data_IF_901125781366
#
_entry.id   IF_901125781366
#
_cell.length_a   1.000
_cell.length_b   1.000
_cell.length_c   1.000
_cell.angle_alpha   90.00
_cell.angle_beta   90.00
_cell.angle_gamma   90.00
#
_symmetry.space_group_name_H-M   'P 1'
#
loop_
_entity.id
_entity.type
_entity.pdbx_description
1 polymer ?
#
# COMPACT_ATOMS: atom_id res chain seq x y z
N UNK A 1 -38.66 -17.56 48.67
CA UNK A 1 -39.18 -18.74 49.25
C UNK A 1 -39.66 -19.21 47.56
N UNK A 2 -38.73 -20.52 47.14
CA UNK A 2 -39.64 -21.77 46.96
C UNK A 2 -38.24 -22.63 46.44
N UNK A 3 -38.15 -24.05 46.89
CA UNK A 3 -36.96 -24.81 46.15
C UNK A 3 -37.63 -25.51 45.17
N UNK A 4 -36.37 -26.41 44.49
CA UNK A 4 -35.89 -27.57 43.49
C UNK A 4 -37.46 -28.31 43.37
N UNK A 5 -36.75 -29.11 42.28
CA UNK A 5 -35.97 -30.24 42.74
C UNK A 5 -35.51 -30.57 41.65
N UNK A 6 -34.17 -31.23 41.69
CA UNK A 6 -33.47 -32.20 40.95
C UNK A 6 -34.13 -33.86 40.90
N UNK A 7 -34.10 -34.22 39.52
CA UNK A 7 -34.61 -35.73 39.21
C UNK A 7 -33.26 -36.75 38.51
N UNK A 8 -32.71 -37.05 39.08
CA UNK A 8 -31.97 -38.18 38.46
C UNK A 8 -32.69 -39.23 37.90
N UNK A 9 -31.89 -39.69 36.56
CA UNK A 9 -32.20 -41.17 36.74
C UNK A 9 -31.00 -41.48 35.50
N UNK A 10 -29.94 -42.22 35.35
CA UNK A 10 -29.84 -44.19 35.57
C UNK A 10 -29.87 -44.25 34.21
N UNK A 11 -28.73 -44.86 34.55
CA UNK A 11 -28.07 -45.63 33.47
C UNK A 11 -28.80 -47.23 32.89
N UNK A 12 -28.49 -47.72 31.68
CA UNK A 12 -27.86 -48.99 31.92
C UNK A 12 -27.00 -49.88 30.75
N UNK A 13 -26.39 -50.76 30.80
CA UNK A 13 -24.91 -50.85 30.75
C UNK A 13 -25.15 -51.46 29.43
N UNK A 14 -24.51 -51.95 28.61
CA UNK A 14 -23.92 -53.46 27.96
C UNK A 14 -24.57 -54.04 26.92
N UNK A 15 -24.16 -54.22 25.25
CA UNK A 15 -23.88 -55.50 25.20
C UNK A 15 -22.47 -55.12 23.91
N UNK A 16 -21.67 -56.35 24.36
CA UNK A 16 -20.51 -56.55 23.58
C UNK A 16 -21.12 -57.10 22.08
N UNK A 17 -20.55 -56.76 21.41
CA UNK A 17 -20.83 -57.94 19.65
C UNK A 17 -19.62 -57.65 19.28
N UNK A 18 -18.54 -58.16 19.19
CA UNK A 18 -17.48 -58.49 18.01
C UNK A 18 -18.10 -59.37 16.81
N UNK A 19 -17.96 -58.24 15.68
CA UNK A 19 -17.65 -58.68 14.53
C UNK A 19 -16.39 -58.41 13.56
N UNK A 20 -15.79 -59.56 13.38
CA UNK A 20 -14.82 -59.75 12.58
C UNK A 20 -15.12 -58.96 11.05
N UNK A 21 -14.54 -58.32 10.44
CA UNK A 21 -14.50 -57.76 9.08
C UNK A 21 -13.65 -57.51 8.42
N UNK A 22 -13.53 -57.80 7.13
CA UNK A 22 -11.86 -58.01 6.32
C UNK A 22 -11.49 -56.43 5.96
N UNK A 23 -9.93 -56.72 6.15
CA UNK A 23 -9.27 -55.86 5.31
C UNK A 23 -9.18 -55.39 4.13
N UNK A 24 -9.91 -54.61 3.62
CA UNK A 24 -10.52 -53.62 2.59
C UNK A 24 -9.21 -52.52 2.56
N UNK A 25 -8.20 -53.00 1.95
CA UNK A 25 -7.14 -52.25 1.23
C UNK A 25 -7.69 -50.68 0.50
N UNK A 26 -8.10 -49.43 1.03
CA UNK A 26 -8.30 -49.08 0.22
C UNK A 26 -7.19 -48.00 0.29
N UNK A 27 -6.58 -48.11 -0.96
CA UNK A 27 -5.54 -47.52 -1.74
C UNK A 27 -6.16 -46.09 -1.55
N UNK A 28 -5.71 -45.42 -0.76
CA UNK A 28 -5.67 -43.54 -0.50
C UNK A 28 -5.34 -43.28 -1.92
N UNK A 29 -5.72 -42.98 -3.13
CA UNK A 29 -5.49 -42.18 -4.28
C UNK A 29 -5.26 -40.76 -3.39
N UNK A 30 -3.99 -40.87 -3.76
CA UNK A 30 -3.21 -39.14 -3.25
C UNK A 30 -3.33 -38.47 -4.48
N UNK A 31 -4.30 -37.88 -3.86
CA UNK A 31 -4.45 -36.64 -5.72
C UNK A 31 -3.64 -35.69 -5.43
N UNK A 32 -2.16 -35.89 -6.06
CA UNK A 32 -0.70 -35.25 -6.66
C UNK A 32 -1.67 -34.24 -6.71
N UNK A 33 -1.98 -32.80 -6.54
CA UNK A 33 -2.65 -31.56 -6.66
C UNK A 33 -1.15 -31.37 -7.75
N UNK A 34 -1.05 -30.84 -8.83
CA UNK A 34 -0.19 -30.23 -9.72
C UNK A 34 0.02 -29.02 -9.34
N UNK A 35 1.21 -28.61 -8.84
CA UNK A 35 1.55 -27.76 -7.98
C UNK A 35 1.41 -26.15 -9.15
N UNK A 36 1.41 -26.38 -10.38
CA UNK A 36 0.92 -25.25 -11.09
C UNK A 36 -0.40 -24.77 -11.06
N UNK A 37 -1.43 -26.01 -10.85
CA UNK A 37 -2.54 -25.53 -10.63
C UNK A 37 -2.94 -24.53 -9.58
N UNK A 38 -2.33 -25.07 -8.29
CA UNK A 38 -2.04 -24.35 -6.99
C UNK A 38 -1.78 -23.05 -7.17
N UNK A 39 -0.96 -22.48 -8.02
CA UNK A 39 0.03 -21.45 -8.07
C UNK A 39 -1.06 -20.52 -9.00
N UNK A 40 -2.07 -21.05 -10.26
CA UNK A 40 -3.20 -20.36 -10.18
C UNK A 40 -3.93 -20.07 -9.65
N UNK A 41 -4.93 -20.59 -8.51
CA UNK A 41 -5.49 -20.23 -7.86
C UNK A 41 -5.68 -19.74 -6.76
N UNK A 42 -4.41 -18.67 -6.83
CA UNK A 42 -3.95 -17.59 -5.68
C UNK A 42 -4.06 -16.66 -7.04
N UNK A 43 -4.69 -15.85 -6.46
CA UNK A 43 -4.61 -13.90 -6.38
C UNK A 43 -5.80 -13.66 -7.16
N UNK A 44 -6.91 -13.77 -6.41
CA UNK A 44 -7.79 -12.31 -6.59
C UNK A 44 -7.05 -11.10 -6.83
N UNK A 45 -7.42 -9.74 -7.59
CA UNK A 45 -7.15 -8.92 -7.19
C UNK A 45 -7.29 -8.19 -5.98
N UNK A 46 -6.25 -7.55 -5.42
CA UNK A 46 -6.32 -7.17 -3.88
C UNK A 46 -7.38 -5.95 -3.87
N UNK A 47 -7.38 -5.04 -5.26
CA UNK A 47 -8.47 -4.33 -5.57
C UNK A 47 -8.55 -3.75 -7.32
N UNK A 48 -9.52 -3.90 -7.60
CA UNK A 48 -10.08 -3.26 -8.83
C UNK A 48 -11.30 -1.80 -9.25
N UNK A 49 -10.64 -1.34 -9.97
CA UNK A 49 -11.58 -0.04 -10.01
C UNK A 49 -11.69 0.19 -11.35
N UNK A 50 -13.15 0.53 -12.27
CA UNK A 50 -13.02 1.30 -13.54
C UNK A 50 -12.33 2.00 -13.57
N UNK A 51 -11.56 2.52 -15.06
CA UNK A 51 -10.63 3.20 -14.60
C UNK A 51 -10.16 3.91 -16.59
N UNK A 52 -9.91 4.88 -16.87
CA UNK A 52 -9.14 5.83 -18.08
C UNK A 52 -8.25 5.91 -17.74
N UNK A 53 -7.37 5.34 -18.94
CA UNK A 53 -5.91 5.04 -18.93
C UNK A 53 -5.83 6.22 -20.01
N UNK A 54 -5.40 7.71 -19.51
CA UNK A 54 -4.68 8.62 -20.24
C UNK A 54 -3.32 8.26 -21.36
N UNK A 55 -3.55 8.65 -22.41
CA UNK A 55 -2.48 8.33 -23.58
C UNK A 55 -2.08 9.89 -24.33
N UNK A 56 -0.83 9.89 -24.58
CA UNK A 56 -0.68 10.87 -25.34
C UNK A 56 -1.96 12.11 -26.46
N UNK A 57 -2.46 10.74 -27.31
CA UNK A 57 -3.85 10.69 -27.97
C UNK A 57 -5.42 10.07 -27.46
N UNK A 58 -5.64 11.10 -26.87
CA UNK A 58 -7.04 10.01 -26.47
C UNK A 58 -6.78 9.43 -24.87
N UNK A 59 -8.07 8.27 -24.79
CA UNK A 59 -7.86 8.18 -23.73
C UNK A 59 -8.68 6.50 -23.78
N UNK A 60 -8.77 5.65 -22.72
CA UNK A 60 -8.94 3.94 -23.08
C UNK A 60 -9.84 3.72 -21.54
N UNK A 61 -10.83 3.37 -22.13
CA UNK A 61 -11.69 3.32 -20.84
C UNK A 61 -11.45 1.61 -20.63
N UNK A 62 -11.44 1.02 -19.04
CA UNK A 62 -11.61 -0.53 -18.85
C UNK A 62 -11.70 -0.32 -17.57
N UNK A 63 -10.54 -1.41 -16.98
CA UNK A 63 -10.83 -1.85 -15.47
C UNK A 63 -9.31 -1.83 -15.21
N UNK A 64 -8.71 -1.08 -14.07
CA UNK A 64 -7.65 -1.58 -13.26
C UNK A 64 -7.79 -2.30 -12.43
N UNK A 65 -6.82 -3.42 -12.02
CA UNK A 65 -6.65 -4.41 -11.27
C UNK A 65 -5.09 -4.17 -10.75
N UNK A 66 -5.61 -3.90 -9.14
CA UNK A 66 -3.91 -4.34 -8.62
C UNK A 66 -4.06 -5.17 -7.68
N UNK A 67 -3.06 -6.50 -7.76
CA UNK A 67 -2.80 -7.76 -7.32
C UNK A 67 -1.31 -7.58 -7.08
N UNK A 68 -1.21 -8.64 -6.18
CA UNK A 68 -0.03 -8.89 -5.46
C UNK A 68 1.52 -8.66 -6.24
N UNK A 69 1.38 -8.89 -7.73
CA UNK A 69 3.11 -8.98 -8.72
C UNK A 69 2.77 -7.84 -9.33
N UNK A 70 2.01 -7.07 -9.02
CA UNK A 70 1.91 -6.04 -10.15
C UNK A 70 0.41 -5.65 -10.70
N UNK A 71 0.06 -4.07 -11.52
CA UNK A 71 -0.99 -4.07 -12.17
C UNK A 71 -1.44 -4.52 -13.58
N UNK A 72 -2.81 -4.38 -13.75
CA UNK A 72 -2.89 -5.05 -14.90
C UNK A 72 -4.33 -4.41 -15.34
N UNK A 73 -3.79 -3.65 -16.59
CA UNK A 73 -5.31 -2.72 -16.67
C UNK A 73 -5.92 -3.52 -18.10
N UNK A 74 -7.26 -3.80 -18.32
CA UNK A 74 -8.32 -4.64 -19.16
C UNK A 74 -9.09 -3.48 -20.13
N UNK A 75 -8.61 -3.13 -21.02
CA UNK A 75 -9.10 -2.34 -21.81
C UNK A 75 -10.63 -2.75 -22.38
N UNK A 76 -11.73 -1.94 -22.38
CA UNK A 76 -12.91 -2.58 -22.98
C UNK A 76 -12.72 -2.98 -24.35
N UNK A 77 -11.42 -2.70 -24.96
CA UNK A 77 -11.39 -3.11 -26.51
C UNK A 77 -10.84 -4.63 -26.51
N UNK A 78 -10.82 -5.47 -25.20
CA UNK A 78 -10.18 -6.81 -24.76
C UNK A 78 -8.44 -6.52 -25.27
N UNK A 79 -8.07 -5.44 -25.19
CA UNK A 79 -6.14 -5.26 -24.72
C UNK A 79 -5.93 -4.89 -23.13
N UNK A 80 -5.21 -5.63 -22.63
CA UNK A 80 -4.80 -5.75 -21.51
C UNK A 80 -3.12 -5.43 -21.53
N UNK A 81 -2.76 -4.51 -20.76
CA UNK A 81 -1.91 -3.98 -19.94
C UNK A 81 -1.35 -4.63 -18.94
N UNK A 82 0.09 -5.14 -18.72
CA UNK A 82 0.08 -5.84 -17.68
C UNK A 82 1.57 -5.27 -17.14
N UNK A 83 1.84 -4.66 -15.81
CA UNK A 83 2.96 -3.98 -15.60
C UNK A 83 3.34 -4.13 -14.07
N UNK A 84 4.36 -5.39 -13.94
CA UNK A 84 5.05 -6.13 -12.90
C UNK A 84 5.80 -4.66 -11.61
N UNK A 85 5.74 -5.00 -10.48
CA UNK A 85 5.79 -4.05 -9.84
C UNK A 85 8.07 -3.54 -9.73
N UNK A 86 8.15 -4.45 -10.68
CA UNK A 86 9.59 -4.53 -10.72
C UNK A 86 9.67 -3.27 -11.87
N UNK A 87 8.89 -3.19 -12.80
CA UNK A 87 8.74 -2.37 -13.71
C UNK A 87 8.98 -1.17 -13.57
N UNK A 88 8.02 -0.66 -12.55
CA UNK A 88 7.75 0.80 -11.92
C UNK A 88 8.55 1.21 -11.49
N UNK A 89 9.65 2.68 -11.78
CA UNK A 89 10.80 3.31 -11.01
C UNK A 89 9.64 4.12 -10.33
N UNK A 90 8.20 4.88 -10.56
CA UNK A 90 8.03 5.44 -8.96
C UNK A 90 6.35 5.64 -9.70
N UNK A 91 5.34 5.65 -8.42
CA UNK A 91 4.08 6.07 -8.21
C UNK A 91 3.64 7.11 -8.08
N UNK A 92 2.81 7.42 -8.04
CA UNK A 92 1.69 8.44 -7.63
C UNK A 92 0.80 8.33 -7.14
N UNK A 93 0.04 8.35 -5.98
CA UNK A 93 -1.34 7.83 -6.02
C UNK A 93 -2.40 8.94 -5.51
N UNK A 94 -3.22 9.47 -6.23
CA UNK A 94 -4.18 10.08 -5.36
C UNK A 94 -5.43 9.26 -5.21
N UNK A 95 -6.57 9.52 -4.73
CA UNK A 95 -7.87 9.11 -4.22
C UNK A 95 -8.41 8.80 -5.68
N UNK A 96 -8.25 9.57 -6.62
CA UNK A 96 -8.84 9.04 -7.92
C UNK A 96 -8.13 9.05 -9.47
N UNK A 97 -6.10 9.09 -9.48
CA UNK A 97 -5.73 8.74 -10.17
C UNK A 97 -4.69 7.92 -9.73
N UNK A 98 -4.55 7.43 -10.50
CA UNK A 98 -2.53 6.76 -10.33
C UNK A 98 -1.99 6.84 -11.76
N UNK A 99 -0.74 7.66 -11.23
CA UNK A 99 0.34 7.93 -12.05
C UNK A 99 1.65 7.29 -12.07
N UNK A 100 1.99 6.64 -12.84
CA UNK A 100 2.99 5.41 -12.84
C UNK A 100 4.35 5.56 -13.80
N UNK A 101 5.69 5.25 -13.37
CA UNK A 101 6.33 5.96 -14.26
C UNK A 101 7.22 4.24 -14.37
N UNK A 102 7.50 4.03 -15.48
CA UNK A 102 8.08 2.77 -16.08
C UNK A 102 9.94 3.11 -15.90
N UNK A 103 10.48 1.90 -16.24
CA UNK A 103 11.76 2.13 -16.39
C UNK A 103 11.97 1.89 -17.83
N UNK A 104 10.90 1.34 -18.83
CA UNK A 104 10.96 1.10 -19.90
C UNK A 104 10.93 2.66 -20.84
N UNK A 105 11.46 2.99 -22.01
CA UNK A 105 11.52 3.71 -22.85
C UNK A 105 10.63 3.84 -23.90
N UNK A 106 9.20 4.45 -24.41
CA UNK A 106 8.31 4.74 -24.68
C UNK A 106 8.13 4.19 -26.23
N UNK A 107 10.08 4.72 -26.96
CA UNK A 107 10.14 4.30 -27.94
C UNK A 107 11.80 4.72 -28.27
N UNK A 108 12.00 3.79 -29.38
CA UNK A 108 13.82 3.80 -29.75
C UNK A 108 13.80 5.41 -30.38
N UNK A 109 13.31 5.62 -30.67
CA UNK A 109 13.38 7.39 -31.12
C UNK A 109 13.30 8.60 -29.85
N UNK A 110 12.63 8.13 -28.75
CA UNK A 110 12.09 9.35 -28.14
C UNK A 110 12.68 8.95 -26.96
N UNK A 111 13.72 9.43 -26.34
CA UNK A 111 14.44 9.56 -25.19
C UNK A 111 13.43 9.87 -23.81
N UNK A 112 12.97 8.71 -23.03
CA UNK A 112 11.56 9.13 -21.86
C UNK A 112 11.03 7.98 -21.16
N UNK A 113 10.77 8.44 -20.15
CA UNK A 113 10.41 7.30 -18.62
C UNK A 113 8.96 7.65 -19.36
N UNK A 114 8.02 6.31 -19.78
CA UNK A 114 7.14 5.96 -20.14
C UNK A 114 5.98 5.82 -18.79
N UNK A 115 5.41 7.44 -18.85
CA UNK A 115 4.39 8.01 -17.88
C UNK A 115 3.15 7.13 -18.08
N UNK A 116 2.14 6.01 -17.33
CA UNK A 116 1.07 5.94 -17.31
C UNK A 116 0.03 6.81 -16.37
N UNK A 117 -1.24 7.23 -16.94
CA UNK A 117 -1.85 7.67 -16.36
C UNK A 117 -3.56 7.06 -16.03
N UNK A 118 -3.69 6.85 -15.20
CA UNK A 118 -5.08 6.02 -14.70
C UNK A 118 -5.81 6.84 -14.07
N UNK A 119 -7.01 7.22 -14.26
CA UNK A 119 -8.03 8.18 -13.65
C UNK A 119 -8.94 6.88 -13.22
N UNK A 120 -9.47 6.91 -12.54
CA UNK A 120 -10.13 5.67 -11.67
C UNK A 120 -11.72 6.47 -11.10
N UNK A 121 -12.60 5.75 -11.33
CA UNK A 121 -14.21 6.41 -10.98
C UNK A 121 -14.18 6.28 -9.47
N UNK A 122 -13.88 5.22 -9.30
CA UNK A 122 -14.03 4.85 -7.22
C UNK A 122 -12.35 5.79 -6.55
N UNK A 123 -12.86 5.87 -5.58
CA UNK A 123 -11.81 6.88 -4.87
C UNK A 123 -11.23 5.41 -4.16
N UNK A 124 -9.61 5.52 -4.77
CA UNK A 124 -8.70 4.52 -3.11
C UNK A 124 -8.68 4.45 -1.91
N UNK A 125 -8.97 3.56 -1.35
CA UNK A 125 -9.03 3.36 0.16
C UNK A 125 -7.66 3.49 1.23
N UNK A 126 -7.48 4.43 1.96
CA UNK A 126 -6.26 4.11 2.59
C UNK A 126 -5.51 2.68 2.65
N UNK A 127 -6.18 1.77 3.10
CA UNK A 127 -5.13 0.49 2.79
C UNK A 127 -4.83 -0.48 1.79
N UNK A 128 -5.79 0.02 0.68
CA UNK A 128 -5.42 -0.06 -1.08
C UNK A 128 -4.06 0.71 -1.18
N UNK A 129 -3.75 1.82 -0.37
CA UNK A 129 -2.96 2.95 -0.85
C UNK A 129 -1.43 2.28 -0.11
N UNK A 130 -1.90 1.73 1.06
CA UNK A 130 -0.60 0.98 1.84
C UNK A 130 -0.26 0.14 1.27
N UNK A 131 -1.15 -0.90 1.25
CA UNK A 131 -1.17 -2.24 0.37
C UNK A 131 -0.03 -2.20 -0.55
N UNK A 132 -0.60 -1.21 -1.76
CA UNK A 132 0.41 -0.87 -3.18
C UNK A 132 1.92 -0.12 -2.80
N UNK A 133 1.95 0.49 -1.59
CA UNK A 133 3.14 1.11 -1.12
C UNK A 133 3.74 -0.10 -1.07
N UNK A 134 3.62 -0.56 -0.13
CA UNK A 134 4.49 -1.85 0.56
C UNK A 134 4.36 -2.97 -0.70
N UNK A 135 4.11 -3.07 -1.13
CA UNK A 135 4.17 -4.38 -2.40
C UNK A 135 5.12 -3.68 -3.54
N UNK A 136 5.09 -2.50 -4.00
CA UNK A 136 6.07 -1.45 -5.32
C UNK A 136 7.38 -1.02 -4.44
N UNK A 137 7.37 -0.98 -2.90
CA UNK A 137 8.89 -0.61 -2.33
C UNK A 137 9.78 -0.17 -3.04
N UNK A 138 9.25 1.31 -3.47
CA UNK A 138 9.51 2.13 -4.61
C UNK A 138 9.26 3.36 -4.00
N UNK A 139 10.69 4.54 -4.24
CA UNK A 139 9.65 5.49 -3.76
C UNK A 139 8.61 6.22 -4.38
N UNK A 140 7.64 6.98 -3.88
CA UNK A 140 5.78 6.75 -3.81
C UNK A 140 5.78 8.23 -3.45
N UNK A 141 4.75 8.35 -3.80
CA UNK A 141 3.73 9.65 -3.74
C UNK A 141 2.74 9.42 -3.18
N UNK A 142 1.80 9.18 -1.93
CA UNK A 142 1.15 8.68 -1.48
C UNK A 142 0.05 10.05 -1.03
N UNK A 143 -0.91 10.37 -1.92
CA UNK A 143 -2.14 11.19 -1.08
C UNK A 143 -3.10 10.73 -0.23
N UNK A 144 -3.06 9.64 -0.15
CA UNK A 144 -4.01 8.71 0.43
C UNK A 144 -3.59 8.31 1.98
N UNK A 145 -3.22 9.64 2.79
CA UNK A 145 -3.05 8.88 4.43
C UNK A 145 -4.46 8.33 5.07
N UNK A 146 -4.00 7.19 5.77
CA UNK A 146 -4.68 6.59 6.56
C UNK A 146 -4.97 7.53 7.44
N UNK A 147 -5.84 7.65 8.03
CA UNK A 147 -6.49 8.17 8.98
C UNK A 147 -6.56 7.43 10.25
N UNK A 148 -6.72 6.45 10.48
CA UNK A 148 -6.48 5.82 11.51
C UNK A 148 -5.50 5.62 12.43
N UNK A 149 -4.38 5.74 11.90
CA UNK A 149 -2.72 5.89 12.38
C UNK A 149 -2.46 6.75 13.47
N UNK A 150 -2.08 6.62 14.37
CA UNK A 150 -1.82 7.25 15.86
C UNK A 150 -0.53 7.58 15.24
N UNK A 151 0.22 8.71 15.68
CA UNK A 151 0.99 9.54 16.17
C UNK A 151 1.28 10.56 16.60
N UNK A 152 2.38 11.49 16.44
CA UNK A 152 2.66 13.24 17.12
C UNK A 152 1.81 14.35 16.07
N UNK A 153 0.88 15.17 16.33
CA UNK A 153 -0.07 15.82 16.06
C UNK A 153 0.70 17.21 15.72
N UNK A 154 1.11 17.88 14.82
CA UNK A 154 1.22 19.48 14.77
C UNK A 154 0.84 19.98 13.86
N UNK A 155 -0.18 20.55 14.06
CA UNK A 155 -0.88 21.81 12.92
C UNK A 155 0.00 22.32 11.59
N UNK A 156 -0.37 22.68 10.61
CA UNK A 156 0.44 22.81 9.48
C UNK A 156 0.02 23.39 8.38
N UNK A 157 0.95 24.46 7.83
CA UNK A 157 0.47 24.71 6.51
C UNK A 157 1.62 24.86 5.55
N UNK A 158 1.39 23.78 4.50
CA UNK A 158 2.27 23.55 3.45
C UNK A 158 2.36 24.95 2.54
N UNK A 159 3.31 24.96 2.20
CA UNK A 159 3.78 26.07 1.29
C UNK A 159 3.89 25.31 0.04
N UNK A 160 3.14 26.33 -1.01
CA UNK A 160 3.23 25.99 -2.49
C UNK A 160 3.19 27.09 -3.29
N UNK A 161 3.43 27.43 -4.80
CA UNK A 161 3.69 28.45 -5.59
C UNK A 161 2.15 29.00 -5.66
N UNK A 162 0.89 28.37 -5.42
CA UNK A 162 -0.07 28.50 -5.77
C UNK A 162 -0.95 29.19 -3.98
N UNK A 163 -0.45 29.07 -2.89
CA UNK A 163 -0.82 29.82 -1.34
C UNK A 163 -0.71 28.55 -0.19
N UNK A 164 -0.61 27.53 -1.02
CA UNK A 164 -0.67 26.22 -0.20
C UNK A 164 -1.93 26.44 0.81
N UNK A 165 -2.15 25.17 1.74
CA UNK A 165 -2.77 24.61 2.10
C UNK A 165 -2.85 24.16 3.42
N UNK A 166 -3.50 24.58 4.77
CA UNK A 166 -4.05 24.24 5.97
C UNK A 166 -4.21 23.00 6.40
N UNK A 167 -3.38 22.41 7.18
CA UNK A 167 -3.36 20.89 7.63
C UNK A 167 -2.87 20.56 9.00
N UNK A 168 -2.41 18.96 9.29
CA UNK A 168 -1.91 18.48 10.25
C UNK A 168 -0.82 17.64 9.52
N UNK A 169 0.70 17.78 10.26
CA UNK A 169 1.86 16.80 10.02
C UNK A 169 1.47 15.28 11.36
N UNK A 170 1.41 14.51 11.05
CA UNK A 170 1.24 13.38 11.96
C UNK A 170 2.49 12.60 11.62
N UNK A 171 2.88 12.32 12.36
CA UNK A 171 4.50 11.78 12.83
C UNK A 171 4.45 10.52 13.38
N UNK A 172 4.63 9.25 12.76
CA UNK A 172 4.26 7.69 13.42
C UNK A 172 5.69 7.19 13.00
N UNK A 173 5.23 5.81 13.78
CA UNK A 173 6.55 4.78 13.41
C UNK A 173 6.93 4.40 12.10
N UNK A 174 5.57 4.67 11.65
CA UNK A 174 5.78 4.41 9.89
C UNK A 174 6.28 5.45 8.77
N UNK A 175 6.15 6.45 8.97
CA UNK A 175 6.28 7.74 8.32
C UNK A 175 5.51 9.11 8.68
N UNK A 176 6.17 9.80 7.84
CA UNK A 176 5.14 11.47 8.13
C UNK A 176 3.80 11.67 7.27
N UNK A 177 2.65 11.96 7.76
CA UNK A 177 1.19 12.11 6.98
C UNK A 177 1.23 13.73 7.18
N UNK A 178 1.30 14.33 6.12
CA UNK A 178 0.27 15.47 6.22
C UNK A 178 -1.21 15.38 5.39
N UNK A 179 -2.01 15.85 6.42
CA UNK A 179 -3.39 15.53 6.05
C UNK A 179 -3.94 16.60 6.02
N UNK A 180 -4.84 17.12 5.14
CA UNK A 180 -5.46 18.39 4.57
C UNK A 180 -6.74 18.07 4.40
N UNK A 181 -7.47 19.04 4.25
CA UNK A 181 -8.98 18.92 3.33
C UNK A 181 -9.00 19.17 1.97
N UNK A 182 -7.83 19.17 1.45
CA UNK A 182 -7.54 19.54 0.14
C UNK A 182 -7.14 17.73 -0.01
N UNK A 183 -7.98 17.05 -0.73
CA UNK A 183 -7.32 15.59 -0.84
C UNK A 183 -6.26 15.63 -1.81
N UNK A 184 -5.99 16.25 -2.98
CA UNK A 184 -4.94 16.26 -3.69
C UNK A 184 -3.43 16.55 -3.30
N UNK A 185 -3.42 17.61 -2.06
CA UNK A 185 -2.56 18.40 -1.47
C UNK A 185 -2.29 17.38 -0.31
N UNK A 186 -3.04 16.53 -0.12
CA UNK A 186 -3.01 15.49 1.20
C UNK A 186 -1.60 14.77 0.83
N UNK A 187 -0.36 14.13 1.79
CA UNK A 187 0.71 13.50 1.23
C UNK A 187 0.75 12.22 2.55
N UNK A 188 1.39 11.01 2.32
CA UNK A 188 1.83 10.21 2.98
C UNK A 188 3.33 9.81 2.65
N UNK A 189 4.28 9.85 3.51
CA UNK A 189 5.69 9.34 3.35
C UNK A 189 6.16 8.74 4.30
N UNK A 190 6.42 7.22 4.01
CA UNK A 190 7.38 6.11 4.43
C UNK A 190 8.67 7.18 5.16
N UNK A 191 9.13 6.01 5.44
CA UNK A 191 10.59 6.88 6.03
C UNK A 191 11.55 5.98 4.51
N UNK A 192 11.18 5.17 3.94
CA UNK A 192 11.93 5.04 2.71
C UNK A 192 11.38 6.12 1.39
N UNK A 193 10.73 6.74 1.81
CA UNK A 193 10.25 7.76 0.59
C UNK A 193 10.82 9.26 0.95
N UNK A 194 11.66 9.18 2.30
CA UNK A 194 12.72 10.63 2.03
C UNK A 194 13.86 9.99 1.88
N UNK A 195 14.70 11.02 1.22
CA UNK A 195 15.57 11.50 1.53
C UNK A 195 16.55 12.03 2.55
N UNK A 196 15.56 12.83 3.47
CA UNK A 196 16.37 13.66 4.35
C UNK A 196 15.18 14.83 5.02
N UNK A 197 15.12 15.18 6.60
CA UNK A 197 14.33 16.43 6.86
C UNK A 197 15.45 17.83 7.24
N UNK A 198 14.73 18.69 7.46
CA UNK A 198 15.45 19.43 7.66
C UNK A 198 14.38 20.79 8.52
N UNK A 199 15.17 21.04 9.51
CA UNK A 199 14.49 22.33 10.45
C UNK A 199 15.11 22.99 11.05
N UNK A 200 15.40 24.31 9.63
CA UNK A 200 15.77 25.55 10.06
C UNK A 200 15.52 26.47 11.59
N UNK A 201 14.45 26.25 11.71
CA UNK A 201 14.28 26.54 12.88
C UNK A 201 12.78 25.66 13.81
N UNK A 202 13.06 26.13 14.82
CA UNK A 202 11.93 25.31 15.44
C UNK A 202 10.22 25.14 15.02
N UNK A 203 9.70 26.08 14.07
CA UNK A 203 8.51 26.54 13.35
C UNK A 203 8.71 26.15 11.61
N UNK A 204 9.46 25.61 11.16
CA UNK A 204 9.79 25.43 9.86
C UNK A 204 9.97 23.82 9.88
N UNK A 205 9.92 23.01 9.05
CA UNK A 205 10.30 21.89 8.45
C UNK A 205 9.90 21.77 6.76
N UNK A 206 10.90 21.05 6.11
CA UNK A 206 11.19 20.50 5.21
C UNK A 206 11.60 19.27 5.03
N UNK A 207 10.47 18.64 3.86
CA UNK A 207 10.77 17.11 3.67
C UNK A 207 11.28 17.02 2.45
N UNK A 208 12.22 16.29 2.19
CA UNK A 208 12.74 16.14 1.32
C UNK A 208 12.72 14.34 0.71
N UNK A 209 11.44 14.15 -0.75
CA UNK A 209 11.37 13.26 -1.18
C UNK A 209 12.71 13.26 -2.40
N UNK A 210 12.69 11.91 -2.84
CA UNK A 210 13.27 11.89 -3.96
C UNK A 210 13.22 12.36 -5.36
N UNK A 211 11.79 13.04 -5.32
CA UNK A 211 11.47 14.20 -6.68
C UNK A 211 11.40 15.79 -6.36
N UNK A 212 10.73 15.40 -4.58
CA UNK A 212 9.86 16.58 -4.30
C UNK A 212 9.90 17.03 -3.40
N UNK A 213 9.78 18.25 -2.64
CA UNK A 213 10.42 18.81 -1.58
C UNK A 213 9.24 19.72 -1.31
N UNK A 214 9.02 19.47 0.28
CA UNK A 214 7.64 19.92 0.61
C UNK A 214 8.37 20.90 1.98
N UNK A 215 7.70 22.08 1.95
CA UNK A 215 7.75 23.00 2.99
C UNK A 215 6.54 23.60 4.08
N UNK A 216 7.10 23.10 5.56
CA UNK A 216 5.74 23.84 5.99
C UNK A 216 6.55 24.34 6.86
N UNK A 217 5.37 25.43 7.45
CA UNK A 217 5.25 26.50 8.34
C UNK A 217 4.33 25.99 9.53
N UNK A 218 5.19 24.98 10.96
CA UNK A 218 4.31 24.47 11.67
C UNK A 218 3.87 26.19 12.75
N UNK A 219 2.36 25.26 13.30
CA UNK A 219 1.78 26.30 14.23
C UNK A 219 2.15 26.61 15.42
N UNK A 220 3.15 24.91 16.02
CA UNK A 220 3.30 25.28 16.87
C UNK A 220 4.74 24.32 17.27
N UNK A 221 5.65 24.39 18.03
CA UNK A 221 7.16 23.96 17.90
C UNK A 221 7.21 22.80 18.02
N UNK A 222 7.98 22.75 16.94
CA UNK A 222 8.65 21.00 16.42
C UNK A 222 9.71 20.49 17.79
N UNK A 223 9.44 20.03 18.57
CA UNK A 223 10.41 19.22 19.57
C UNK A 223 11.77 18.81 19.48
N UNK A 224 12.48 19.08 19.57
CA UNK A 224 14.19 18.68 18.94
C UNK A 224 14.25 17.21 19.25
N UNK A 225 13.68 16.88 20.36
CA UNK A 225 14.22 15.05 20.49
C UNK A 225 13.18 14.68 19.30
N UNK A 226 11.79 15.09 19.22
CA UNK A 226 11.26 14.30 18.10
C UNK A 226 12.23 14.77 16.56
N UNK A 227 12.46 15.98 16.86
CA UNK A 227 13.14 16.28 15.48
C UNK A 227 14.48 15.33 15.32
N UNK A 228 15.52 15.21 16.17
CA UNK A 228 16.21 14.01 16.23
C UNK A 228 15.71 12.74 16.03
N UNK A 229 15.21 12.25 16.29
CA UNK A 229 14.05 10.80 16.49
C UNK A 229 13.64 10.55 14.73
N UNK A 230 13.08 11.76 14.03
CA UNK A 230 12.68 11.43 12.88
C UNK A 230 14.09 11.45 12.11
N UNK A 231 15.33 11.95 12.24
CA UNK A 231 16.55 11.82 11.40
C UNK A 231 16.84 10.54 11.60
N UNK A 232 17.46 10.24 13.02
CA UNK A 232 18.01 8.87 12.51
C UNK A 232 16.74 7.94 12.09
N UNK A 233 15.64 7.81 12.28
CA UNK A 233 15.09 6.25 11.18
C UNK A 233 15.00 6.76 9.85
N UNK A 234 15.16 7.97 9.37
CA UNK A 234 15.52 8.02 7.56
C UNK A 234 17.24 7.44 7.82
N UNK A 235 17.90 7.88 8.38
CA UNK A 235 19.17 7.24 8.51
C UNK A 235 19.52 5.98 8.97
N UNK A 236 18.57 5.05 9.46
CA UNK A 236 18.39 3.70 10.03
C UNK A 236 17.85 3.01 8.61
N UNK A 237 17.11 3.43 7.98
CA UNK A 237 16.28 3.05 6.53
C UNK A 237 17.33 3.26 5.80
N UNK A 238 17.91 4.09 5.43
CA UNK A 238 19.34 4.58 4.19
C UNK A 238 20.05 3.28 4.62
N UNK A 239 20.54 3.40 5.81
CA UNK A 239 21.99 2.55 6.36
C UNK A 239 21.20 0.65 5.80
N UNK A 240 20.10 0.03 6.15
CA UNK A 240 19.59 -0.77 5.70
C UNK A 240 19.51 -1.43 4.23
N UNK A 241 18.73 -0.18 3.69
CA UNK A 241 18.69 -0.33 2.21
C UNK A 241 20.31 -0.26 1.45
N UNK A 242 21.10 0.23 1.95
CA UNK A 242 22.83 -0.17 1.48
C UNK A 242 23.21 -1.43 1.70
N UNK A 243 22.79 -1.83 2.79
CA UNK A 243 23.37 -3.38 3.21
C UNK A 243 22.76 -4.10 2.50
N UNK A 244 21.32 -4.02 2.13
CA UNK A 244 20.70 -4.68 1.57
C UNK A 244 21.46 -5.47 -0.14
N UNK A 245 21.91 -3.84 -0.99
CA UNK A 245 22.24 -4.21 -1.98
C UNK A 245 23.84 -4.66 -2.44
N UNK A 246 24.51 -4.29 -1.08
CA UNK A 246 25.92 -5.01 -0.95
C UNK A 246 25.84 -6.23 -0.71
N UNK A 247 24.56 -7.19 -0.33
CA UNK A 247 24.80 -8.77 -0.36
C UNK A 247 23.71 -9.28 -1.15
N UNK A 248 23.79 -8.62 -2.39
CA UNK A 248 23.30 -9.13 -3.61
C UNK A 248 24.45 -8.73 -4.79
#
# INVERSE_FOLDING_TARGET
MNRMPLKWQVWPVLVLAASLSPCLLAQSAEIVQDPQQAASERRSPSWQSPAKLRRAVGSEKGDLLVGANGIEFRSGKGQTLKLSYLEMQTFHLSPHSLVIETYQNRKKHMPGVERLRFEMTESVSPQVAADLAKEVQRPSQNAVPDPTVQGIVIPAHHRSLAGGTNGILRFSDGGIDYVTGAPDDSRSWRWADLQTLSSPDPYHLLAFGYRDTYSFDLKELLPQSLYYRLVDEIDAQTAAESQQRSSK
#
